data_IF_394796289383
#
_entry.id   IF_394796289383
#
_cell.length_a   1.000
_cell.length_b   1.000
_cell.length_c   1.000
_cell.angle_alpha   90.00
_cell.angle_beta   90.00
_cell.angle_gamma   90.00
#
_symmetry.space_group_name_H-M   'P 1'
#
loop_
_entity.id
_entity.type
_entity.pdbx_description
1 polymer ?
#
# COMPACT_ATOMS: atom_id res chain seq x y z
N UNK A 1 25.44 8.07 -14.78
CA UNK A 1 24.32 8.91 -14.89
C UNK A 1 22.62 8.15 -15.61
N UNK A 2 22.86 8.23 -16.88
CA UNK A 2 21.50 7.18 -17.64
C UNK A 2 21.16 5.97 -16.42
N UNK A 3 22.01 5.47 -16.28
CA UNK A 3 21.81 3.91 -14.93
C UNK A 3 20.76 4.42 -14.11
N UNK A 4 21.59 5.21 -13.19
CA UNK A 4 21.03 5.76 -12.13
C UNK A 4 19.36 6.07 -12.25
N UNK A 5 18.93 7.23 -13.75
CA UNK A 5 17.62 8.05 -14.10
C UNK A 5 16.73 6.07 -14.77
N UNK A 6 16.96 5.13 -15.08
CA UNK A 6 16.47 4.07 -15.50
C UNK A 6 16.19 3.40 -14.22
N UNK A 7 17.41 3.13 -13.29
CA UNK A 7 17.23 2.10 -11.75
C UNK A 7 15.60 2.93 -11.54
N UNK A 8 16.04 4.31 -11.04
CA UNK A 8 14.86 5.46 -10.54
C UNK A 8 13.38 5.17 -11.16
N UNK A 9 13.70 5.15 -12.52
CA UNK A 9 12.50 5.35 -13.60
C UNK A 9 11.88 3.77 -12.99
N UNK A 10 12.35 2.57 -12.81
CA UNK A 10 12.06 1.51 -12.36
C UNK A 10 11.20 1.52 -11.22
N UNK A 11 12.39 2.11 -10.01
CA UNK A 11 12.12 2.08 -8.50
C UNK A 11 10.48 2.41 -8.50
N UNK A 12 10.14 3.42 -8.95
CA UNK A 12 8.47 4.18 -8.96
C UNK A 12 8.04 3.36 -10.10
N UNK A 13 8.14 2.68 -10.46
CA UNK A 13 7.09 2.09 -11.45
C UNK A 13 6.49 1.04 -10.47
N UNK A 14 7.23 0.48 -9.86
CA UNK A 14 7.30 -0.88 -9.15
C UNK A 14 6.67 -0.48 -7.51
N UNK A 15 7.00 1.00 -6.94
CA UNK A 15 6.51 1.47 -6.33
C UNK A 15 4.92 1.61 -6.12
N UNK A 16 4.42 2.17 -7.50
CA UNK A 16 3.35 1.93 -8.09
C UNK A 16 2.27 0.68 -7.78
N UNK A 17 3.18 -0.13 -8.72
CA UNK A 17 2.84 -1.10 -8.55
C UNK A 17 2.18 -2.32 -7.72
N UNK A 18 3.03 -1.97 -6.62
CA UNK A 18 3.41 -2.47 -5.23
C UNK A 18 2.38 -1.99 -4.39
N UNK A 19 1.95 -0.64 -4.45
CA UNK A 19 0.58 0.15 -3.83
C UNK A 19 -0.30 -0.47 -4.48
N UNK A 20 -0.83 -0.33 -5.78
CA UNK A 20 -1.83 -0.65 -6.26
C UNK A 20 -2.18 -2.47 -5.66
N UNK A 21 -1.27 -2.98 -5.83
CA UNK A 21 -1.46 -4.58 -5.30
C UNK A 21 -1.69 -4.23 -3.80
N UNK A 22 -1.16 -4.00 -2.53
CA UNK A 22 -1.11 -3.62 -1.18
C UNK A 22 -3.12 -2.61 -1.04
N UNK A 23 -3.36 -1.90 -1.82
CA UNK A 23 -4.48 -1.49 -1.71
C UNK A 23 -5.52 -2.34 -2.34
N UNK A 24 -5.63 -2.67 -3.69
CA UNK A 24 -6.48 -3.88 -3.79
C UNK A 24 -6.92 -4.97 -3.05
N UNK A 25 -5.77 -5.67 -2.55
CA UNK A 25 -5.24 -6.68 -1.70
C UNK A 25 -6.08 -6.58 -0.38
N UNK A 26 -6.62 -5.27 0.28
CA UNK A 26 -7.42 -5.27 1.40
C UNK A 26 -9.14 -5.31 1.21
N UNK A 27 -9.26 -4.79 -0.30
CA UNK A 27 -10.47 -4.72 -0.84
C UNK A 27 -10.92 -6.11 -1.39
N UNK A 28 -9.82 -6.99 -1.70
CA UNK A 28 -10.29 -8.49 -1.75
C UNK A 28 -10.50 -9.09 -0.53
N UNK A 29 -10.11 -8.65 0.77
CA UNK A 29 -9.82 -8.77 2.01
C UNK A 29 -11.23 -8.69 2.64
N UNK A 30 -12.21 -7.45 2.41
CA UNK A 30 -13.32 -7.11 2.65
C UNK A 30 -14.29 -7.70 2.17
N UNK A 31 -14.12 -8.13 0.92
CA UNK A 31 -15.54 -8.86 0.08
C UNK A 31 -15.19 -10.68 0.39
N UNK A 32 -14.02 -10.83 0.76
CA UNK A 32 -13.81 -12.33 0.86
C UNK A 32 -14.02 -12.49 2.75
N UNK A 33 -14.41 -11.28 3.36
CA UNK A 33 -14.65 -11.69 4.58
C UNK A 33 -16.02 -12.11 4.67
N UNK A 34 -16.92 -10.74 3.97
CA UNK A 34 -18.23 -10.60 3.71
C UNK A 34 -18.77 -11.89 2.90
N UNK A 35 -17.99 -12.45 2.07
CA UNK A 35 -18.21 -13.78 1.58
C UNK A 35 -18.28 -14.89 2.60
N UNK A 36 -17.42 -14.97 3.39
CA UNK A 36 -17.68 -16.11 4.50
C UNK A 36 -19.20 -16.15 5.06
N UNK A 37 -19.20 -15.06 5.37
CA UNK A 37 -20.49 -14.61 6.45
C UNK A 37 -22.32 -14.99 5.74
N UNK A 38 -22.13 -15.42 4.76
CA UNK A 38 -23.16 -15.66 4.04
C UNK A 38 -23.20 -17.38 4.01
N UNK A 39 -24.69 -17.87 3.21
CA UNK A 39 -24.88 -19.14 3.58
C UNK A 39 -24.79 -20.26 2.07
N UNK A 40 -24.47 -21.19 2.18
CA UNK A 40 -23.64 -22.20 1.16
C UNK A 40 -25.41 -22.21 0.17
N UNK A 41 -25.02 -21.83 -0.96
CA UNK A 41 -23.52 -22.25 -1.88
C UNK A 41 -23.26 -20.81 -2.28
N UNK A 42 -23.30 -20.06 -2.06
CA UNK A 42 -23.03 -19.00 -2.22
C UNK A 42 -21.29 -18.51 -1.55
N UNK A 43 -21.41 -19.11 -0.03
CA UNK A 43 -20.25 -18.85 0.73
C UNK A 43 -19.38 -19.47 0.23
N UNK A 44 -19.15 -20.97 -0.35
CA UNK A 44 -18.24 -21.82 -1.28
C UNK A 44 -17.50 -21.05 -2.14
N UNK A 45 -18.55 -20.95 -3.25
CA UNK A 45 -17.75 -20.51 -4.70
C UNK A 45 -17.33 -19.06 -4.19
N UNK A 46 -17.34 -17.66 -3.71
CA UNK A 46 -16.90 -17.01 -3.28
C UNK A 46 -15.76 -17.38 -2.70
N UNK A 47 -15.91 -17.84 -1.73
CA UNK A 47 -14.53 -18.42 -0.72
C UNK A 47 -13.75 -18.98 -1.75
N UNK A 48 -13.53 -20.03 -2.67
CA UNK A 48 -12.74 -20.29 -3.63
C UNK A 48 -12.34 -19.18 -4.31
N UNK A 49 -13.24 -18.70 -5.12
CA UNK A 49 -12.90 -17.45 -6.36
C UNK A 49 -11.85 -15.99 -5.66
N UNK A 50 -12.34 -15.92 -4.22
CA UNK A 50 -11.46 -14.91 -3.25
C UNK A 50 -10.09 -15.59 -2.78
N UNK A 51 -9.96 -16.76 -3.03
CA UNK A 51 -8.94 -17.61 -2.09
C UNK A 51 -7.83 -17.23 -3.47
N UNK A 52 -8.62 -17.75 -4.63
CA UNK A 52 -7.80 -17.74 -5.65
C UNK A 52 -7.23 -16.62 -6.37
N UNK A 53 -8.10 -15.21 -6.68
CA UNK A 53 -7.74 -13.81 -6.91
C UNK A 53 -6.62 -13.54 -5.53
N UNK A 54 -7.03 -13.44 -4.77
CA UNK A 54 -5.91 -13.08 -3.39
C UNK A 54 -4.25 -13.54 -3.74
N UNK A 55 -4.25 -15.23 -3.86
CA UNK A 55 -3.17 -15.75 -4.21
C UNK A 55 -2.08 -15.33 -5.53
N UNK A 56 -2.92 -15.33 -6.60
CA UNK A 56 -2.85 -14.41 -7.91
C UNK A 56 -2.16 -13.18 -7.70
N UNK A 57 -3.37 -12.34 -7.32
CA UNK A 57 -2.82 -10.97 -6.76
C UNK A 57 -1.35 -11.10 -6.28
N UNK A 58 -1.09 -11.27 -5.15
CA UNK A 58 -0.23 -11.77 -3.82
C UNK A 58 1.55 -12.23 -4.65
N UNK A 59 1.24 -13.34 -5.16
CA UNK A 59 2.13 -13.47 -5.92
C UNK A 59 2.75 -13.61 -7.14
N UNK A 60 2.10 -12.66 -8.44
CA UNK A 60 2.00 -12.33 -9.48
C UNK A 60 2.66 -10.82 -9.53
N UNK A 61 1.77 -10.24 -8.67
CA UNK A 61 1.76 -7.99 -8.87
C UNK A 61 2.73 -7.82 -7.37
N UNK A 62 1.94 -8.03 -6.38
CA UNK A 62 3.03 -7.63 -4.92
C UNK A 62 3.82 -7.85 -4.88
N UNK A 63 4.53 -9.45 -4.25
CA UNK A 63 5.76 -9.99 -3.81
C UNK A 63 6.60 -9.53 -5.13
N UNK A 64 6.68 -9.63 -6.40
CA UNK A 64 7.20 -9.25 -6.85
C UNK A 64 7.81 -8.28 -7.08
N UNK A 65 6.84 -6.52 -7.26
CA UNK A 65 6.87 -5.42 -6.90
C UNK A 65 7.79 -4.88 -5.93
N UNK A 66 7.65 -5.90 -4.69
CA UNK A 66 8.29 -5.68 -3.51
C UNK A 66 9.67 -5.79 -3.64
N UNK A 67 9.99 -6.82 -4.14
CA UNK A 67 11.05 -7.31 -4.59
C UNK A 67 12.08 -6.35 -5.76
N UNK A 68 11.13 -5.96 -6.48
CA UNK A 68 12.11 -5.04 -7.86
C UNK A 68 11.99 -3.56 -7.12
N UNK A 69 11.28 -3.36 -6.38
CA UNK A 69 11.09 -1.72 -5.96
C UNK A 69 12.27 -1.82 -4.95
N UNK A 70 12.72 -2.95 -4.02
CA UNK A 70 13.83 -2.75 -2.74
C UNK A 70 15.25 -2.91 -3.53
N UNK A 71 15.35 -3.84 -4.63
CA UNK A 71 16.53 -4.00 -5.36
C UNK A 71 16.80 -3.33 -6.09
N UNK A 72 16.25 -2.35 -6.93
CA UNK A 72 16.07 -1.03 -7.42
C UNK A 72 16.59 0.48 -6.14
N UNK A 73 15.81 0.28 -5.57
CA UNK A 73 16.26 1.28 -3.94
C UNK A 73 17.47 0.94 -3.74
N UNK A 74 17.87 0.07 -3.47
CA UNK A 74 19.34 -0.40 -2.86
C UNK A 74 20.08 -0.42 -4.14
N UNK A 75 20.08 -0.79 -5.30
CA UNK A 75 21.11 0.03 -6.53
C UNK A 75 21.45 1.24 -6.31
N UNK A 76 20.02 2.36 -6.40
CA UNK A 76 20.15 3.62 -6.26
C UNK A 76 21.02 4.46 -5.29
N UNK A 77 20.87 3.47 -4.11
CA UNK A 77 21.67 4.01 -2.79
C UNK A 77 23.19 4.14 -2.70
N UNK A 78 23.37 2.61 -3.40
CA UNK A 78 24.86 1.69 -3.44
C UNK A 78 25.18 2.67 -5.10
N UNK A 79 25.43 2.55 -5.99
CA UNK A 79 25.78 2.65 -7.43
C UNK A 79 25.64 4.27 -7.15
N UNK A 80 24.11 4.91 -6.82
CA UNK A 80 23.72 6.20 -7.42
C UNK A 80 24.33 7.40 -6.43
N UNK A 81 25.84 6.74 -6.25
CA UNK A 81 26.04 8.19 -4.67
C UNK A 81 25.23 8.71 -3.87
N UNK A 82 23.82 8.12 -3.18
CA UNK A 82 22.86 8.78 -2.60
C UNK A 82 23.32 7.63 -0.71
N UNK A 83 24.84 7.64 -0.50
CA UNK A 83 25.39 7.73 0.46
C UNK A 83 25.24 8.33 1.43
N UNK A 84 25.42 9.91 0.63
CA UNK A 84 25.35 11.05 2.08
C UNK A 84 23.86 11.17 2.08
N UNK A 85 23.18 10.58 1.52
CA UNK A 85 21.86 11.06 1.88
C UNK A 85 21.07 10.37 3.29
N UNK A 86 22.07 8.95 3.76
CA UNK A 86 21.82 8.28 4.97
C UNK A 86 22.06 9.48 6.57
N UNK A 87 22.72 10.79 5.64
CA UNK A 87 23.11 11.93 6.99
C UNK A 87 22.04 13.02 6.71
N UNK A 88 21.10 12.42 5.82
CA UNK A 88 19.88 13.57 6.30
C UNK A 88 18.66 12.89 7.11
N UNK A 89 18.30 13.80 7.81
CA UNK A 89 17.13 13.25 8.94
C UNK A 89 15.86 12.63 8.13
N UNK A 90 15.35 13.36 6.87
CA UNK A 90 14.53 12.89 5.88
C UNK A 90 14.40 11.10 5.47
N UNK A 91 15.94 10.83 5.25
CA UNK A 91 16.17 9.33 4.96
C UNK A 91 15.87 8.57 6.03
N UNK A 92 16.21 8.85 7.56
CA UNK A 92 16.21 8.25 8.55
C UNK A 92 14.62 7.98 8.82
N UNK A 93 13.84 8.96 8.46
CA UNK A 93 12.34 8.58 7.99
C UNK A 93 11.89 8.12 7.23
N UNK A 94 11.82 7.98 6.08
CA UNK A 94 11.77 6.92 4.92
C UNK A 94 12.12 5.55 5.19
N UNK A 95 13.29 5.14 5.95
CA UNK A 95 13.76 4.15 6.24
C UNK A 95 12.67 3.23 7.12
N UNK A 96 12.21 4.46 7.97
CA UNK A 96 11.44 3.78 9.22
C UNK A 96 10.01 3.51 8.44
N UNK A 97 9.55 4.48 7.79
CA UNK A 97 8.60 3.64 6.66
C UNK A 97 8.27 2.85 6.21
N UNK A 98 9.46 1.94 5.50
CA UNK A 98 9.81 1.33 5.01
C UNK A 98 9.33 -0.07 5.60
N UNK A 99 10.33 0.21 7.21
CA UNK A 99 9.98 -0.93 8.15
C UNK A 99 8.85 -1.60 8.11
N UNK A 100 8.32 -0.79 8.47
CA UNK A 100 6.66 -0.39 8.72
C UNK A 100 5.69 -1.52 7.59
N UNK A 101 5.95 -0.83 6.43
CA UNK A 101 5.55 -1.02 5.12
C UNK A 101 5.79 -2.47 5.17
N UNK A 102 7.05 -2.77 5.76
CA UNK A 102 7.37 -4.41 5.66
C UNK A 102 6.31 -5.06 6.35
N UNK A 103 6.58 -5.05 7.30
CA UNK A 103 5.84 -5.56 8.54
C UNK A 103 3.95 -5.37 8.22
N UNK A 104 3.81 -4.49 7.62
CA UNK A 104 2.42 -4.45 6.83
C UNK A 104 2.32 -5.46 6.01
N UNK A 105 2.99 -5.42 5.33
CA UNK A 105 2.77 -6.21 3.61
C UNK A 105 2.64 -8.15 4.39
N UNK A 106 4.20 -8.29 5.74
CA UNK A 106 3.96 -9.59 6.25
C UNK A 106 2.63 -9.47 6.96
N UNK A 107 1.80 -8.91 7.38
CA UNK A 107 0.83 -8.82 8.48
C UNK A 107 -0.16 -9.05 7.35
N UNK A 108 -0.24 -8.41 6.17
CA UNK A 108 -1.15 -8.64 5.28
C UNK A 108 -1.26 -10.12 4.37
N UNK A 109 -0.26 -10.63 4.23
CA UNK A 109 -0.06 -12.04 3.89
C UNK A 109 -0.37 -13.06 5.25
N UNK A 110 -0.24 -12.99 6.24
CA UNK A 110 -0.72 -13.34 7.72
C UNK A 110 -2.53 -13.74 7.07
N UNK A 111 -3.39 -12.12 7.09
CA UNK A 111 -4.43 -12.07 6.88
C UNK A 111 -5.09 -13.12 5.60
N UNK A 112 -4.73 -12.59 4.50
CA UNK A 112 -4.37 -13.44 3.24
C UNK A 112 -4.76 -15.16 3.72
N UNK A 113 -3.53 -15.63 4.05
CA UNK A 113 -3.28 -17.16 4.43
C UNK A 113 -4.38 -17.17 5.54
N UNK A 114 -5.28 -16.65 6.47
CA UNK A 114 -6.05 -17.03 7.39
C UNK A 114 -7.52 -17.31 6.74
N UNK A 115 -7.93 -15.93 6.01
CA UNK A 115 -9.05 -15.67 5.05
C UNK A 115 -9.05 -16.97 3.98
N UNK A 116 -7.72 -17.73 3.32
CA UNK A 116 -8.18 -18.86 2.66
C UNK A 116 -8.32 -20.12 3.19
N UNK A 117 -7.66 -20.00 4.67
CA UNK A 117 -7.93 -21.29 5.58
C UNK A 117 -9.44 -21.44 6.15
N UNK A 118 -10.48 -20.28 5.64
CA UNK A 118 -12.05 -19.72 5.84
C UNK A 118 -12.17 -19.36 7.37
N UNK A 119 -11.05 -18.87 8.09
CA UNK A 119 -11.16 -18.03 9.47
C UNK A 119 -10.96 -16.49 9.03
N UNK A 120 -12.03 -16.00 9.15
CA UNK A 120 -12.08 -14.74 9.10
C UNK A 120 -11.82 -13.81 10.89
N UNK A 121 -10.32 -13.24 10.57
CA UNK A 121 -9.88 -13.15 11.71
C UNK A 121 -9.85 -11.33 12.70
N UNK A 122 -10.63 -10.51 11.64
CA UNK A 122 -10.61 -9.41 11.25
C UNK A 122 -12.27 -8.87 10.59
N UNK A 123 -12.89 -8.38 11.28
CA UNK A 123 -14.10 -7.00 10.58
C UNK A 123 -13.97 -6.57 9.24
N UNK A 124 -14.65 -6.30 8.78
CA UNK A 124 -14.69 -5.62 7.10
C UNK A 124 -14.18 -3.92 7.84
N UNK A 125 -15.05 -3.19 8.78
CA UNK A 125 -14.37 -2.17 9.65
C UNK A 125 -12.98 -1.89 9.57
N UNK A 126 -12.17 -3.26 9.67
CA UNK A 126 -10.79 -3.74 10.48
C UNK A 126 -10.26 -3.42 9.21
N UNK A 127 -10.66 -4.20 8.31
CA UNK A 127 -9.89 -4.01 7.26
C UNK A 127 -9.79 -2.80 6.68
N UNK A 128 -10.86 -2.24 6.40
CA UNK A 128 -11.15 -0.76 5.61
C UNK A 128 -9.85 -0.01 6.74
N UNK A 129 -10.02 0.32 7.94
CA UNK A 129 -8.96 0.93 8.39
C UNK A 129 -7.48 0.53 8.26
N UNK A 130 -7.20 -0.54 8.23
CA UNK A 130 -6.07 -1.55 7.84
C UNK A 130 -5.67 -0.73 6.27
N UNK A 131 -6.46 -0.41 5.26
CA UNK A 131 -6.43 0.03 4.04
C UNK A 131 -5.82 1.56 4.39
N UNK A 132 -6.57 2.25 5.24
CA UNK A 132 -6.14 3.52 5.54
C UNK A 132 -4.74 3.58 6.24
N UNK A 133 -4.53 3.25 6.72
CA UNK A 133 -3.08 2.86 6.90
C UNK A 133 -1.60 2.63 6.10
N UNK A 134 -2.26 2.11 4.63
CA UNK A 134 -1.35 1.94 3.94
C UNK A 134 -1.59 3.00 3.07
N UNK A 135 -2.17 4.17 3.36
CA UNK A 135 -2.86 5.01 2.46
C UNK A 135 -1.83 6.47 3.06
N UNK A 136 -1.39 6.08 4.54
CA UNK A 136 -1.04 6.88 5.28
C UNK A 136 0.64 7.01 5.42
N UNK A 137 1.03 5.43 5.57
CA UNK A 137 2.28 5.18 4.79
C UNK A 137 2.66 5.47 3.75
N UNK A 138 2.04 5.78 2.84
CA UNK A 138 2.01 6.13 1.31
C UNK A 138 2.41 7.25 1.14
N UNK A 139 1.60 8.67 2.24
CA UNK A 139 1.75 10.03 1.67
C UNK A 139 2.31 10.50 2.51
N UNK A 140 3.20 10.05 3.81
CA UNK A 140 4.41 10.54 4.43
C UNK A 140 5.34 10.38 4.09
N UNK A 141 5.36 8.76 2.77
CA UNK A 141 6.86 8.43 2.21
C UNK A 141 6.92 8.92 1.10
N UNK A 142 6.03 9.40 0.25
CA UNK A 142 6.52 10.35 -0.47
C UNK A 142 6.24 11.84 -0.60
N UNK A 143 6.04 12.65 0.86
CA UNK A 143 6.03 13.89 1.05
C UNK A 143 7.50 13.97 1.58
N UNK A 144 7.95 13.09 2.49
CA UNK A 144 9.54 12.65 3.03
C UNK A 144 10.59 12.41 1.70
N UNK A 145 9.90 12.20 0.39
CA UNK A 145 10.69 11.86 -0.81
C UNK A 145 10.92 13.23 -1.30
N UNK A 146 10.29 14.05 -2.22
CA UNK A 146 9.94 15.27 -2.28
C UNK A 146 9.52 16.11 -1.39
N UNK A 147 9.87 16.68 -0.22
CA UNK A 147 10.28 17.97 0.33
C UNK A 147 11.89 17.90 1.02
N UNK A 148 12.36 16.31 1.02
CA UNK A 148 13.82 15.93 1.40
C UNK A 148 14.09 16.55 2.96
N UNK A 149 15.06 17.48 3.21
CA UNK A 149 15.48 18.14 4.07
C UNK A 149 14.18 18.99 4.71
N UNK A 150 13.50 19.41 3.28
CA UNK A 150 12.44 20.41 4.63
C UNK A 150 11.12 19.42 5.00
N UNK A 151 11.53 18.71 4.59
CA UNK A 151 10.02 17.54 5.11
C UNK A 151 10.04 17.60 6.68
N UNK A 152 11.05 17.35 7.25
CA UNK A 152 11.10 17.65 9.21
C UNK A 152 10.41 19.03 9.16
N UNK A 153 10.26 20.24 9.03
CA UNK A 153 10.10 21.44 9.15
C UNK A 153 8.48 21.63 9.00
N UNK A 154 7.94 20.42 7.94
CA UNK A 154 6.76 20.60 6.84
C UNK A 154 5.92 19.52 7.15
N UNK A 155 6.30 18.64 7.81
CA UNK A 155 6.17 17.22 7.86
C UNK A 155 4.34 17.55 8.18
N UNK A 156 3.83 18.50 8.73
CA UNK A 156 2.19 18.63 9.10
C UNK A 156 1.43 19.22 7.90
N UNK A 157 2.15 19.55 6.27
CA UNK A 157 1.63 18.91 5.39
C UNK A 157 1.22 17.92 4.83
N UNK A 158 2.06 17.03 4.53
CA UNK A 158 1.74 15.48 4.50
C UNK A 158 -0.08 15.19 5.20
N UNK A 159 -0.26 15.81 6.76
CA UNK A 159 -1.87 15.30 7.50
C UNK A 159 -2.57 16.14 6.68
N UNK A 160 -2.28 17.63 6.18
CA UNK A 160 -3.41 17.91 5.71
C UNK A 160 -3.57 18.40 4.44
N UNK A 161 -2.88 17.55 4.03
CA UNK A 161 -2.91 16.75 2.45
C UNK A 161 -3.80 15.74 2.49
N UNK A 162 -3.70 14.77 3.51
CA UNK A 162 -4.11 13.50 3.71
C UNK A 162 -5.80 13.80 4.00
N UNK A 163 -6.20 14.60 4.78
CA UNK A 163 -7.06 14.98 5.30
C UNK A 163 -7.94 16.23 4.01
N UNK A 164 -7.49 16.76 3.07
CA UNK A 164 -7.81 17.35 2.39
C UNK A 164 -8.00 16.55 1.04
N UNK A 165 -7.03 15.54 0.73
CA UNK A 165 -8.02 14.77 -0.42
C UNK A 165 -9.17 13.45 0.25
N UNK A 166 -9.00 13.41 1.20
CA UNK A 166 -10.22 12.28 1.69
C UNK A 166 -11.65 13.65 2.12
N UNK A 167 -11.55 14.38 2.32
CA UNK A 167 -12.72 15.68 2.10
C UNK A 167 -13.19 15.86 0.57
N UNK A 168 -12.28 15.42 -0.30
CA UNK A 168 -12.69 15.97 -1.98
C UNK A 168 -12.87 14.32 -2.53
N UNK A 169 -12.66 13.33 -2.43
CA UNK A 169 -13.08 12.17 -2.40
C UNK A 169 -14.58 12.27 -1.86
N UNK A 170 -14.99 12.53 -0.34
CA UNK A 170 -16.32 12.55 0.02
C UNK A 170 -17.00 13.30 -0.90
N UNK A 171 -16.54 14.86 -1.22
CA UNK A 171 -17.16 15.60 -1.91
C UNK A 171 -17.73 14.97 -3.27
N UNK A 172 -16.94 14.52 -3.85
CA UNK A 172 -16.79 13.75 -5.05
C UNK A 172 -17.78 12.99 -5.27
N UNK A 173 -17.99 12.05 -4.08
CA UNK A 173 -18.61 10.52 -4.30
C UNK A 173 -20.17 11.25 -3.14
N UNK A 174 -20.23 12.16 -2.98
CA UNK A 174 -21.78 12.90 -2.89
C UNK A 174 -21.98 13.80 -3.96
N UNK A 175 -21.43 14.31 -4.45
CA UNK A 175 -21.79 14.93 -6.20
C UNK A 175 -22.28 13.81 -6.99
N UNK A 176 -21.72 12.70 -6.97
CA UNK A 176 -21.81 11.43 -7.91
C UNK A 176 -23.41 11.04 -7.40
N UNK A 177 -23.35 11.10 -6.34
CA UNK A 177 -24.53 10.22 -5.79
C UNK A 177 -25.67 11.00 -5.67
N UNK A 178 -25.79 12.64 -5.89
CA UNK A 178 -26.64 13.55 -6.10
C UNK A 178 -27.89 13.78 -6.54
N UNK A 179 -27.57 13.02 -8.21
CA UNK A 179 -27.77 12.77 -9.30
C UNK A 179 -28.66 11.50 -9.34
N UNK A 180 -28.39 10.11 -8.95
CA UNK A 180 -29.63 9.19 -8.50
C UNK A 180 -30.48 9.38 -7.18
N UNK A 181 -30.74 10.47 -6.63
CA UNK A 181 -32.14 9.99 -5.98
C UNK A 181 -33.24 11.42 -6.27
#
# INVERSE_FOLDING_TARGET
>A
MTDYLIAKSIHIIFIVSYFAGLFYMVRLFIYHTEALEKDDPERSILHKQFSFMEERLWNIITVPALVLMTLSGLYMLYDGGEWTLIKQGWFHVKLLFIVFLFVYHYYSWRIMKRLQAGRASLTSVQLRMLNEVATIILFVVVFAVILKGLFITYWYFSLIAFVAMGALIMLVVKLANKGKN
#
